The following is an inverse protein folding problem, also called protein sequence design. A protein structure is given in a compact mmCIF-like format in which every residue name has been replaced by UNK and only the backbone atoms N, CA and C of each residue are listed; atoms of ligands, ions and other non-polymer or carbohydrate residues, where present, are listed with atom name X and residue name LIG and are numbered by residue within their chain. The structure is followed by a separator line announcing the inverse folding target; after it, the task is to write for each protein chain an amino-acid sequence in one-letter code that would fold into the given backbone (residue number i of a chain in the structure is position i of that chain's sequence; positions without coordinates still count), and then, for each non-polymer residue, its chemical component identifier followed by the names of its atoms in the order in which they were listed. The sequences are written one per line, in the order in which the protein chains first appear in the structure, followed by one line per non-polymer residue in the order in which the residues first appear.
data_IF_670983863446
#
_entry.id   IF_670983863446
#
_cell.length_a   1.000
_cell.length_b   1.000
_cell.length_c   1.000
_cell.angle_alpha   90.00
_cell.angle_beta   90.00
_cell.angle_gamma   90.00
#
_symmetry.space_group_name_H-M   'P 1'
#
loop_
_entity.id
_entity.type
_entity.pdbx_description
1 polymer ?
#
# COMPACT_ATOMS: atom_id res chain seq x y z
N UNK A 1 67.22 -74.23 31.16
CA UNK A 1 67.58 -72.99 30.56
C UNK A 1 67.27 -73.10 29.00
N UNK A 2 66.36 -73.07 28.41
CA UNK A 2 66.22 -72.78 26.97
C UNK A 2 65.39 -71.64 26.91
N UNK A 3 65.86 -70.50 26.70
CA UNK A 3 64.86 -69.09 26.07
C UNK A 3 63.73 -69.20 24.51
N UNK A 4 62.98 -69.74 24.83
CA UNK A 4 61.78 -69.64 23.65
C UNK A 4 61.25 -68.41 23.13
N UNK A 5 61.90 -67.77 22.13
CA UNK A 5 60.91 -66.33 21.45
C UNK A 5 60.04 -66.67 20.88
N UNK A 6 58.69 -66.36 21.35
CA UNK A 6 57.78 -66.53 20.52
C UNK A 6 57.46 -64.78 19.64
N UNK A 7 57.56 -64.67 18.87
CA UNK A 7 56.98 -63.55 17.61
C UNK A 7 55.13 -63.58 18.50
N UNK A 8 55.10 -61.58 17.94
CA UNK A 8 53.48 -61.20 18.41
C UNK A 8 53.60 -61.08 17.05
N UNK A 9 52.43 -61.50 16.70
CA UNK A 9 51.74 -60.22 15.07
C UNK A 9 50.38 -59.45 15.52
N UNK A 10 50.92 -58.27 15.88
CA UNK A 10 49.94 -57.54 15.95
C UNK A 10 49.43 -56.85 14.29
N UNK A 11 47.95 -57.44 14.58
CA UNK A 11 46.95 -57.26 13.20
C UNK A 11 46.61 -56.06 13.58
N UNK A 12 46.94 -55.14 13.06
CA UNK A 12 46.03 -53.87 13.66
C UNK A 12 45.01 -53.81 12.49
N UNK A 13 43.26 -53.85 13.27
CA UNK A 13 42.11 -53.83 12.99
C UNK A 13 41.53 -52.10 12.70
N UNK A 14 42.10 -51.05 11.73
CA UNK A 14 41.31 -50.15 11.64
C UNK A 14 39.74 -50.17 11.20
N UNK A 15 39.06 -49.87 12.52
CA UNK A 15 37.47 -49.66 12.32
C UNK A 15 37.18 -48.38 11.70
N UNK A 16 36.60 -47.80 10.44
CA UNK A 16 36.65 -46.77 10.31
C UNK A 16 34.98 -45.98 10.96
N UNK A 17 35.45 -45.14 11.91
CA UNK A 17 34.34 -44.47 12.47
C UNK A 17 34.03 -43.17 11.52
N UNK A 18 32.70 -43.45 10.49
CA UNK A 18 31.91 -42.22 10.40
C UNK A 18 31.52 -41.49 10.73
N UNK A 19 32.23 -40.29 11.08
CA UNK A 19 31.91 -39.11 11.78
C UNK A 19 30.49 -38.30 10.17
N UNK A 20 29.11 -38.58 10.73
CA UNK A 20 28.46 -37.80 9.16
C UNK A 20 28.11 -36.51 10.42
N UNK A 21 29.05 -35.69 9.50
CA UNK A 21 28.77 -34.23 9.82
C UNK A 21 27.30 -34.00 8.98
N UNK A 22 26.41 -33.56 9.70
CA UNK A 22 25.14 -33.13 9.10
C UNK A 22 25.90 -31.86 9.33
N UNK A 23 26.00 -31.04 8.05
CA UNK A 23 26.46 -29.78 7.69
C UNK A 23 25.06 -28.88 7.62
N UNK A 24 24.10 -28.29 8.81
CA UNK A 24 23.19 -27.70 8.62
C UNK A 24 24.03 -26.22 7.42
N UNK A 25 23.46 -26.72 6.30
CA UNK A 25 23.51 -25.56 5.82
C UNK A 25 22.53 -24.54 5.94
N UNK A 26 22.37 -22.97 6.06
CA UNK A 26 21.12 -22.07 6.48
C UNK A 26 20.23 -22.12 5.00
N UNK A 27 19.03 -22.41 5.37
CA UNK A 27 18.18 -22.59 4.10
C UNK A 27 18.46 -21.44 3.09
N UNK A 28 18.64 -21.78 2.02
CA UNK A 28 19.22 -20.84 1.40
C UNK A 28 18.08 -19.42 0.79
N UNK A 29 16.54 -19.86 1.19
CA UNK A 29 15.61 -18.80 1.35
C UNK A 29 15.56 -18.03 2.09
N UNK A 30 16.14 -18.39 3.24
CA UNK A 30 16.32 -17.24 5.06
C UNK A 30 17.03 -16.27 4.80
N UNK A 31 18.30 -16.68 3.85
CA UNK A 31 19.52 -15.40 3.38
C UNK A 31 18.89 -14.76 2.15
N UNK A 32 18.01 -15.18 1.37
CA UNK A 32 17.08 -14.24 0.35
C UNK A 32 16.11 -13.34 0.85
N UNK A 33 15.43 -13.97 1.59
CA UNK A 33 14.63 -12.88 2.70
C UNK A 33 15.48 -11.52 3.30
N UNK A 34 16.15 -12.29 4.00
CA UNK A 34 17.24 -10.98 4.73
C UNK A 34 17.65 -9.76 3.41
N UNK A 35 18.56 -10.59 2.81
CA UNK A 35 19.02 -9.71 1.63
C UNK A 35 17.65 -8.67 1.14
N UNK A 36 17.20 -9.31 0.71
CA UNK A 36 15.31 -8.77 0.18
C UNK A 36 14.86 -7.52 1.28
N UNK A 37 15.03 -7.83 2.34
CA UNK A 37 14.30 -6.91 3.51
C UNK A 37 15.55 -5.71 3.31
N UNK A 38 17.01 -5.84 3.56
CA UNK A 38 17.79 -4.88 3.73
C UNK A 38 17.65 -4.25 2.89
N UNK A 39 18.01 -4.45 1.47
CA UNK A 39 17.70 -3.86 -0.04
C UNK A 39 16.64 -2.99 0.30
N UNK A 40 15.16 -3.47 -0.01
CA UNK A 40 13.77 -3.00 -0.10
C UNK A 40 12.88 -2.14 0.96
N UNK A 41 13.22 -2.77 2.19
CA UNK A 41 12.18 -2.47 3.17
C UNK A 41 12.96 -1.35 4.51
N UNK A 42 14.16 -2.19 4.61
CA UNK A 42 14.90 -1.49 5.87
C UNK A 42 14.95 -0.39 6.27
N UNK A 43 15.40 0.52 4.91
CA UNK A 43 15.66 2.62 4.50
C UNK A 43 14.16 2.66 5.03
N UNK A 44 12.98 2.13 5.24
CA UNK A 44 11.86 2.87 5.89
C UNK A 44 10.98 2.08 6.85
N UNK A 45 11.33 1.10 6.64
CA UNK A 45 10.96 0.08 7.83
C UNK A 45 11.81 -0.17 9.00
N UNK A 46 13.12 -0.23 9.03
CA UNK A 46 14.50 0.15 9.58
C UNK A 46 14.48 -1.26 9.81
N UNK A 47 15.73 -1.51 10.75
CA UNK A 47 16.50 -3.20 10.85
C UNK A 47 15.55 -3.69 12.04
N UNK A 48 15.07 -3.36 12.63
CA UNK A 48 14.43 -3.64 13.75
C UNK A 48 12.83 -3.86 13.42
N UNK A 49 12.12 -3.49 12.32
CA UNK A 49 11.19 -3.76 11.91
C UNK A 49 10.20 -2.53 12.37
N UNK A 50 10.64 -1.26 13.21
CA UNK A 50 9.87 -0.56 14.18
C UNK A 50 9.29 0.79 13.23
N UNK A 51 9.11 0.76 12.16
CA UNK A 51 9.39 2.16 10.86
C UNK A 51 9.78 3.46 11.60
N UNK A 52 11.10 3.05 11.76
CA UNK A 52 12.00 4.12 11.65
C UNK A 52 13.28 3.93 10.95
N UNK A 53 13.19 3.51 9.89
CA UNK A 53 14.91 3.26 9.09
C UNK A 53 14.91 5.44 8.74
N UNK A 54 16.04 5.12 7.84
CA UNK A 54 16.64 6.53 8.18
C UNK A 54 15.77 7.21 6.64
N UNK A 55 14.88 6.49 5.97
CA UNK A 55 13.66 7.74 5.02
C UNK A 55 12.95 7.65 5.71
N UNK A 56 12.36 7.24 6.43
CA UNK A 56 11.11 7.00 7.38
C UNK A 56 10.69 8.89 7.85
N UNK A 57 11.59 9.14 8.20
CA UNK A 57 11.29 11.09 8.21
C UNK A 57 10.74 11.76 7.27
N UNK A 58 10.85 11.32 6.38
CA UNK A 58 10.58 12.01 4.76
C UNK A 58 9.42 11.62 4.44
N UNK A 59 8.98 10.52 4.71
CA UNK A 59 7.38 9.85 4.16
C UNK A 59 6.07 9.60 5.23
N UNK A 60 5.12 10.37 4.87
CA UNK A 60 3.59 10.49 5.59
C UNK A 60 2.19 10.05 4.46
N UNK A 61 2.36 8.79 4.93
CA UNK A 61 2.16 8.26 6.33
C UNK A 61 3.40 7.58 6.79
N UNK A 62 3.75 7.39 8.12
CA UNK A 62 4.54 6.74 8.96
C UNK A 62 4.50 5.37 8.35
N UNK A 63 6.02 4.94 8.13
CA UNK A 63 5.85 3.57 7.72
C UNK A 63 5.67 2.54 8.86
N UNK A 64 5.23 1.16 8.85
CA UNK A 64 4.37 0.46 9.62
C UNK A 64 5.18 0.31 10.56
N UNK A 65 5.19 0.03 11.65
CA UNK A 65 5.65 -0.22 13.01
C UNK A 65 4.96 -1.78 13.09
N UNK A 66 6.08 -2.71 12.59
CA UNK A 66 5.77 -4.24 12.40
C UNK A 66 5.51 -4.92 13.83
N UNK A 67 6.57 -4.26 14.82
CA UNK A 67 6.43 -4.44 16.51
C UNK A 67 5.22 -4.60 16.98
N UNK A 68 4.55 -3.41 16.55
CA UNK A 68 3.17 -2.88 17.29
C UNK A 68 2.31 -4.68 17.50
N UNK A 69 2.27 -5.46 16.18
CA UNK A 69 1.27 -6.59 15.60
C UNK A 69 -0.09 -5.72 14.61
N UNK A 70 0.08 -4.25 14.91
CA UNK A 70 -0.98 -4.11 14.14
C UNK A 70 -1.39 -3.48 12.78
N UNK A 71 -1.81 -4.42 12.48
CA UNK A 71 -1.82 -4.08 10.56
C UNK A 71 -3.27 -3.50 10.15
N UNK A 72 -3.20 -2.69 9.15
CA UNK A 72 -4.25 -2.03 9.14
C UNK A 72 -5.38 -2.56 7.88
N UNK A 73 -4.35 -3.58 6.62
CA UNK A 73 -5.23 -4.06 5.65
C UNK A 73 -5.33 -5.79 5.80
N UNK A 74 -6.24 -6.57 6.34
CA UNK A 74 -6.90 -7.51 6.84
C UNK A 74 -7.79 -8.19 6.51
N UNK A 75 -7.55 -9.63 6.07
CA UNK A 75 -9.67 -10.29 6.41
C UNK A 75 -9.89 -10.94 7.53
N UNK A 76 -9.07 -10.43 8.02
CA UNK A 76 -9.57 -11.28 9.65
C UNK A 76 -10.23 -10.05 10.59
N UNK A 77 -11.28 -10.54 11.70
CA UNK A 77 -12.00 -9.48 12.21
C UNK A 77 -11.06 -9.17 13.46
N UNK A 78 -11.91 -7.55 13.88
CA UNK A 78 -10.87 -6.81 14.70
C UNK A 78 -9.97 -7.58 15.78
N UNK A 79 -8.87 -7.34 16.45
CA UNK A 79 -7.76 -7.73 17.17
C UNK A 79 -7.14 -9.35 16.72
N UNK A 80 -7.66 -9.63 15.37
CA UNK A 80 -7.18 -10.58 15.00
C UNK A 80 -5.89 -10.60 13.92
N UNK A 81 -4.57 -11.36 13.62
CA UNK A 81 -3.63 -10.78 13.15
C UNK A 81 -4.23 -11.09 11.53
N UNK A 82 -2.96 -10.27 10.74
CA UNK A 82 -3.26 -10.58 8.98
C UNK A 82 -2.76 -12.14 8.41
N UNK A 83 -3.68 -12.55 7.78
CA UNK A 83 -3.12 -14.03 7.03
C UNK A 83 -1.70 -13.13 6.42
N UNK A 84 -1.24 -14.91 5.69
CA UNK A 84 -0.13 -14.48 5.02
C UNK A 84 -0.52 -13.69 4.05
N UNK A 85 -1.51 -14.16 3.00
CA UNK A 85 -2.03 -13.72 1.92
C UNK A 85 -2.08 -12.66 1.92
N UNK A 86 -2.87 -11.53 3.08
CA UNK A 86 -3.15 -9.90 3.18
C UNK A 86 -1.94 -9.50 3.29
N UNK A 87 -0.88 -10.18 3.68
CA UNK A 87 0.40 -9.38 3.51
C UNK A 87 0.99 -9.68 2.40
N UNK A 88 1.22 -10.61 2.02
CA UNK A 88 1.96 -10.87 0.45
C UNK A 88 1.08 -9.88 -0.32
N UNK A 89 -0.11 -9.81 -0.71
CA UNK A 89 -0.61 -8.50 -1.12
C UNK A 89 -0.48 -7.30 -1.22
N UNK A 90 -0.27 -6.94 0.11
CA UNK A 90 -0.12 -5.93 0.68
C UNK A 90 2.01 -5.33 0.13
N UNK A 91 2.29 -6.76 0.06
CA UNK A 91 3.76 -6.36 -0.22
C UNK A 91 3.49 -6.35 -1.98
N UNK A 92 2.70 -7.29 -2.17
CA UNK A 92 2.90 -7.53 -3.85
C UNK A 92 2.47 -5.94 -4.47
N UNK A 93 0.81 -5.55 -4.28
CA UNK A 93 0.53 -4.46 -4.72
C UNK A 93 1.25 -2.73 -3.99
N UNK A 94 1.57 -3.45 -3.12
CA UNK A 94 1.75 -1.95 -2.50
C UNK A 94 0.46 -1.06 -1.56
N UNK A 95 0.88 0.08 -1.40
CA UNK A 95 -0.24 0.44 -0.76
C UNK A 95 -0.47 2.25 -1.57
N UNK A 96 -1.28 2.02 -2.02
CA UNK A 96 -1.71 3.49 -3.18
C UNK A 96 -2.34 4.85 -2.13
N UNK A 97 -1.15 5.82 -2.69
CA UNK A 97 -1.20 6.98 -1.88
C UNK A 97 -0.24 6.91 -0.87
N UNK A 98 0.95 6.18 -0.34
CA UNK A 98 1.76 5.61 0.12
C UNK A 98 2.75 5.69 -0.10
N UNK A 99 4.21 6.11 0.13
CA UNK A 99 5.84 5.51 -0.11
C UNK A 99 5.55 4.23 0.04
N UNK A 100 4.85 3.60 0.21
CA UNK A 100 5.26 1.58 0.12
C UNK A 100 4.35 1.32 -1.23
N UNK A 101 5.49 1.39 -2.23
CA UNK A 101 6.01 1.23 -3.67
C UNK A 101 5.10 0.15 -3.77
N UNK A 102 4.57 -0.91 -4.70
CA UNK A 102 4.28 -2.31 -5.53
C UNK A 102 5.87 -3.77 -5.39
N UNK A 103 5.84 -4.30 -5.06
CA UNK A 103 7.11 -5.19 -5.12
C UNK A 103 7.02 -6.48 -5.56
N UNK A 104 5.84 -6.44 -7.01
CA UNK A 104 5.52 -7.08 -8.26
C UNK A 104 6.71 -7.97 -8.84
N UNK A 105 7.91 -7.51 -8.95
CA UNK A 105 8.93 -7.51 -9.43
C UNK A 105 9.57 -8.79 -8.85
N UNK A 106 9.33 -8.84 -7.79
CA UNK A 106 9.89 -9.88 -6.69
C UNK A 106 8.88 -10.91 -6.98
N UNK A 107 10.10 -12.39 -6.52
CA UNK A 107 9.47 -13.78 -7.30
C UNK A 107 8.79 -14.03 -5.97
N UNK A 108 7.64 -14.60 -6.08
CA UNK A 108 6.73 -15.02 -5.13
C UNK A 108 7.38 -15.53 -3.82
N UNK A 109 9.10 -16.77 -3.76
CA UNK A 109 9.19 -17.22 -3.08
C UNK A 109 9.96 -15.97 -1.86
N UNK A 110 10.66 -14.84 -2.78
CA UNK A 110 11.38 -13.88 -2.18
C UNK A 110 10.42 -13.34 -1.08
N UNK A 111 9.18 -12.62 -1.62
CA UNK A 111 7.56 -11.94 -0.97
C UNK A 111 7.64 -13.19 0.36
N UNK A 112 7.52 -14.50 0.26
CA UNK A 112 7.16 -15.12 1.39
C UNK A 112 8.29 -15.19 2.66
N UNK A 113 9.58 -15.47 1.64
CA UNK A 113 11.01 -15.25 3.19
C UNK A 113 10.39 -13.77 3.55
N UNK A 114 9.89 -12.56 3.34
CA UNK A 114 9.81 -11.22 3.50
C UNK A 114 8.40 -11.53 4.24
N UNK A 115 7.36 -11.86 3.93
CA UNK A 115 6.00 -12.25 5.20
C UNK A 115 6.96 -13.30 6.40
N UNK A 116 7.53 -13.89 6.64
CA UNK A 116 8.47 -14.31 8.01
C UNK A 116 8.77 -13.61 8.26
N UNK A 117 9.31 -12.62 7.87
CA UNK A 117 10.44 -11.52 8.59
C UNK A 117 9.43 -10.80 9.30
N UNK A 118 8.58 -9.98 8.59
CA UNK A 118 7.35 -9.58 8.98
C UNK A 118 6.95 -9.97 10.10
N UNK A 119 6.31 -11.21 10.20
CA UNK A 119 5.75 -11.99 11.29
C UNK A 119 6.31 -12.11 12.46
N UNK A 120 7.95 -12.20 12.05
CA UNK A 120 9.03 -12.52 13.44
C UNK A 120 9.03 -11.25 13.97
N UNK A 121 8.98 -9.75 13.46
CA UNK A 121 8.93 -8.76 13.60
C UNK A 121 7.58 -8.08 15.07
N UNK A 122 6.94 -9.23 14.08
CA UNK A 122 5.14 -8.58 15.13
C UNK A 122 4.93 -9.70 16.01
N UNK A 123 5.88 -10.70 16.29
CA UNK A 123 5.73 -11.49 17.09
C UNK A 123 3.91 -12.39 16.63
N UNK A 124 3.84 -12.21 15.60
CA UNK A 124 2.43 -13.09 15.20
C UNK A 124 2.55 -14.39 14.43
N UNK A 125 1.68 -15.38 15.24
CA UNK A 125 1.34 -16.28 14.47
C UNK A 125 -0.22 -16.29 13.67
N UNK A 126 -0.18 -17.25 12.94
CA UNK A 126 -1.66 -16.58 11.87
C UNK A 126 -2.00 -17.96 10.97
N UNK A 127 -1.51 -19.12 12.20
CA UNK A 127 -1.87 -20.31 10.52
C UNK A 127 -3.46 -20.66 11.23
N UNK A 128 -4.00 -20.50 12.03
CA UNK A 128 -5.63 -20.63 12.20
C UNK A 128 -5.93 -19.40 12.88
N UNK A 129 -6.33 -18.26 12.15
CA UNK A 129 -6.63 -17.04 12.41
C UNK A 129 -8.12 -17.29 11.22
N UNK A 130 -8.84 -17.43 11.90
CA UNK A 130 -10.51 -17.20 11.06
C UNK A 130 -10.72 -15.70 10.38
N UNK A 131 -11.21 -16.23 9.46
CA UNK A 131 -10.98 -14.73 8.15
C UNK A 131 -12.35 -14.44 7.96
N UNK A 132 -13.00 -13.10 7.81
CA UNK A 132 -13.98 -12.72 7.39
C UNK A 132 -14.51 -13.10 6.43
N UNK A 133 -15.99 -14.05 6.62
CA UNK A 133 -17.19 -14.38 5.62
C UNK A 133 -17.71 -13.29 5.08
N UNK A 134 -17.47 -12.70 3.67
CA UNK A 134 -18.11 -11.89 3.12
C UNK A 134 -19.61 -12.48 2.45
N UNK A 135 -20.50 -12.27 2.89
CA UNK A 135 -21.74 -12.61 2.48
C UNK A 135 -22.31 -11.88 0.87
N UNK A 136 -23.02 -12.66 0.00
CA UNK A 136 -23.19 -12.56 -1.36
C UNK A 136 -23.67 -11.16 -1.57
N UNK A 137 -23.35 -10.33 -2.01
CA UNK A 137 -23.74 -8.99 -2.84
C UNK A 137 -24.65 -8.25 -3.21
N UNK A 138 -25.40 -7.96 -2.16
CA UNK A 138 -27.22 -7.09 -3.01
C UNK A 138 -26.81 -6.60 -4.01
N UNK A 139 -27.16 -6.11 -5.16
CA UNK A 139 -27.57 -5.23 -5.99
C UNK A 139 -27.37 -3.90 -5.53
N UNK A 140 -26.60 -3.22 -6.09
CA UNK A 140 -26.98 -1.35 -5.36
C UNK A 140 -28.43 -1.05 -5.98
N UNK A 141 -29.26 -0.52 -4.99
CA UNK A 141 -30.65 0.23 -5.46
C UNK A 141 -30.51 1.84 -4.56
N UNK A 142 -31.37 3.13 -5.47
CA UNK A 142 -31.63 3.91 -4.57
C UNK A 142 -31.68 3.89 -3.58
N UNK A 143 -32.37 3.01 -2.69
CA UNK A 143 -32.85 2.91 -1.63
C UNK A 143 -31.63 2.25 -0.69
N UNK A 144 -30.64 1.38 -1.35
CA UNK A 144 -29.56 0.98 -0.21
C UNK A 144 -28.72 1.83 -0.10
N UNK A 145 -28.65 2.88 -1.18
CA UNK A 145 -27.76 3.99 -1.37
C UNK A 145 -28.28 4.98 0.04
N UNK A 146 -29.18 5.25 0.25
CA UNK A 146 -29.90 6.24 0.68
C UNK A 146 -29.57 5.51 2.08
N UNK A 147 -30.49 4.50 2.56
CA UNK A 147 -29.64 3.58 4.04
C UNK A 147 -28.87 3.62 4.56
N UNK A 148 -27.57 3.18 3.37
CA UNK A 148 -26.15 3.54 3.63
C UNK A 148 -25.69 5.16 4.04
N UNK A 149 -26.47 6.06 3.37
CA UNK A 149 -26.24 7.63 3.69
C UNK A 149 -26.37 7.85 4.99
N UNK A 150 -27.81 7.07 5.47
CA UNK A 150 -28.32 7.62 6.65
C UNK A 150 -27.56 6.91 7.81
N UNK A 151 -26.73 5.82 7.12
CA UNK A 151 -25.80 5.02 8.38
C UNK A 151 -24.74 5.98 9.04
N UNK A 152 -23.95 6.34 7.47
CA UNK A 152 -22.79 7.10 7.47
C UNK A 152 -22.63 8.21 8.15
N UNK A 153 -24.09 8.81 8.50
CA UNK A 153 -24.10 10.22 9.59
C UNK A 153 -24.29 9.02 11.07
N UNK A 154 -25.24 8.76 10.88
CA UNK A 154 -25.55 8.03 12.40
C UNK A 154 -24.28 7.57 13.27
N UNK A 155 -23.62 6.57 12.72
CA UNK A 155 -22.69 6.20 13.07
C UNK A 155 -21.45 7.30 12.90
N UNK A 156 -21.57 8.62 13.08
CA UNK A 156 -20.20 9.65 12.66
C UNK A 156 -19.40 9.25 11.64
N UNK A 157 -19.35 8.25 10.74
CA UNK A 157 -18.28 8.12 9.81
C UNK A 157 -18.10 9.95 8.87
N UNK A 158 -18.92 10.55 8.80
CA UNK A 158 -18.78 11.92 8.06
C UNK A 158 -18.05 12.95 9.23
N UNK A 159 -17.80 12.52 10.31
CA UNK A 159 -17.20 13.36 11.87
C UNK A 159 -15.44 13.21 11.32
N UNK A 160 -15.36 12.22 10.55
CA UNK A 160 -13.71 12.19 10.04
C UNK A 160 -13.63 12.11 8.96
N UNK A 161 -14.52 11.63 8.22
CA UNK A 161 -14.20 11.69 6.32
C UNK A 161 -15.05 12.70 5.79
N UNK A 162 -15.80 13.98 5.95
CA UNK A 162 -16.81 14.48 5.69
C UNK A 162 -18.20 13.97 5.37
N UNK A 163 -19.00 14.92 4.73
CA UNK A 163 -20.00 14.37 3.97
C UNK A 163 -19.95 14.09 2.81
N UNK A 164 -19.07 14.49 2.20
CA UNK A 164 -18.66 14.03 0.84
C UNK A 164 -17.57 13.21 0.40
N UNK A 165 -16.92 12.38 1.52
CA UNK A 165 -15.73 11.67 1.21
C UNK A 165 -14.89 12.19 1.11
N UNK A 166 -14.28 13.43 1.02
CA UNK A 166 -13.21 14.17 0.84
C UNK A 166 -12.20 14.30 2.37
N UNK A 167 -12.72 13.64 3.25
CA UNK A 167 -12.03 13.67 4.32
C UNK A 167 -11.33 15.05 5.11
N UNK A 168 -12.81 15.86 5.23
CA UNK A 168 -12.60 17.02 6.00
C UNK A 168 -14.35 17.31 6.78
N UNK A 169 -13.96 15.87 7.21
CA UNK A 169 -15.14 16.05 8.94
C UNK A 169 -14.31 16.93 9.70
N UNK A 170 -15.02 17.39 10.79
CA UNK A 170 -14.88 18.40 12.11
C UNK A 170 -13.49 17.62 12.81
N UNK A 171 -13.96 16.76 12.87
CA UNK A 171 -12.76 15.97 13.49
C UNK A 171 -11.41 15.25 12.97
N UNK A 172 -11.56 15.53 11.69
CA UNK A 172 -10.68 15.31 10.45
C UNK A 172 -8.66 15.20 11.37
N UNK A 173 -8.59 16.42 11.35
CA UNK A 173 -7.53 17.29 12.08
C UNK A 173 -6.86 16.71 13.03
N UNK A 174 -7.89 16.05 13.70
CA UNK A 174 -7.35 15.86 14.98
C UNK A 174 -7.47 14.30 14.93
N UNK A 175 -7.07 13.70 14.63
CA UNK A 175 -6.60 12.03 14.55
C UNK A 175 -5.19 11.81 14.27
N UNK A 176 -5.29 10.71 15.58
CA UNK A 176 -4.26 10.31 15.69
C UNK A 176 -4.20 9.05 15.64
N UNK A 177 -3.22 8.11 15.00
CA UNK A 177 -2.85 6.76 14.82
C UNK A 177 -2.62 6.79 16.41
N UNK A 178 -2.21 5.19 16.59
CA UNK A 178 -1.90 4.44 17.65
C UNK A 178 0.07 4.93 18.08
N UNK A 179 0.47 5.51 17.29
CA UNK A 179 1.73 6.30 18.00
C UNK A 179 2.44 8.02 17.89
N UNK A 180 0.84 8.08 17.97
CA UNK A 180 0.67 9.55 18.07
C UNK A 180 0.77 10.75 16.69
N UNK A 181 1.10 9.86 15.64
CA UNK A 181 1.16 10.93 14.35
C UNK A 181 0.05 11.51 14.11
N UNK A 182 -0.27 12.57 13.08
CA UNK A 182 -1.71 12.64 12.77
C UNK A 182 -2.07 11.53 11.28
N UNK A 183 -3.31 11.29 11.41
CA UNK A 183 -3.75 10.63 10.16
C UNK A 183 -5.27 11.06 9.82
N UNK A 184 -4.77 11.97 8.89
CA UNK A 184 -5.85 12.68 8.44
C UNK A 184 -6.28 11.64 7.49
N UNK A 185 -8.37 11.34 7.64
CA UNK A 185 -8.74 10.45 6.15
C UNK A 185 -8.68 11.22 4.45
N UNK A 186 -8.07 10.12 3.74
CA UNK A 186 -7.81 10.76 2.79
C UNK A 186 -8.96 10.97 2.17
N UNK A 187 -9.19 11.56 0.94
CA UNK A 187 -10.26 11.83 0.30
C UNK A 187 -10.28 10.51 -0.80
N UNK A 188 -11.12 9.94 -0.68
CA UNK A 188 -11.47 8.40 -1.31
C UNK A 188 -12.49 8.78 -2.74
N UNK A 189 -12.95 9.91 -2.98
CA UNK A 189 -14.02 10.09 -4.13
C UNK A 189 -13.13 9.81 -5.12
N UNK A 190 -11.76 10.08 -5.40
CA UNK A 190 -10.39 9.24 -6.04
C UNK A 190 -11.40 8.19 -6.34
N UNK A 191 -11.49 7.08 -6.02
CA UNK A 191 -11.72 5.26 -5.64
C UNK A 191 -10.49 4.69 -5.14
N UNK A 192 -9.22 5.34 -4.96
CA UNK A 192 -7.88 4.89 -4.78
C UNK A 192 -7.70 4.80 -3.24
N UNK A 193 -8.09 3.22 -2.79
CA UNK A 193 -8.62 3.14 -1.48
C UNK A 193 -6.87 2.40 -1.13
N UNK A 194 -6.48 2.81 0.56
CA UNK A 194 -5.45 2.17 0.88
C UNK A 194 -5.33 0.31 1.20
N UNK A 195 -6.65 0.07 1.37
CA UNK A 195 -6.74 -1.37 1.28
C UNK A 195 -7.66 -2.06 0.03
N UNK A 196 -7.59 -1.58 -1.24
CA UNK A 196 -8.10 -1.70 -2.23
C UNK A 196 -9.13 -1.40 -2.38
N UNK A 197 -10.20 -0.86 -3.67
CA UNK A 197 -11.17 -0.37 -4.08
C UNK A 197 -12.25 -0.66 -4.46
N UNK A 198 -11.96 -2.33 -4.24
CA UNK A 198 -12.81 -3.06 -4.91
C UNK A 198 -14.46 -3.09 -3.35
N UNK A 199 -15.56 -3.20 -3.92
CA UNK A 199 -16.70 -3.34 -2.62
C UNK A 199 -16.68 -4.54 -1.58
N UNK A 200 -16.16 -5.52 -2.06
CA UNK A 200 -15.23 -6.50 -1.25
C UNK A 200 -14.14 -6.23 -0.40
N UNK A 201 -12.93 -5.42 -0.89
CA UNK A 201 -12.24 -5.13 0.36
C UNK A 201 -12.61 -3.64 1.07
N UNK A 202 -13.65 -2.57 0.33
CA UNK A 202 -14.26 -1.71 1.49
C UNK A 202 -15.37 -2.76 2.85
N UNK A 203 -16.06 -3.54 2.36
CA UNK A 203 -16.54 -4.57 3.10
C UNK A 203 -15.76 -4.86 4.43
N UNK A 204 -14.17 -5.64 3.87
CA UNK A 204 -13.58 -6.09 4.92
C UNK A 204 -13.01 -5.05 5.14
N UNK A 205 -12.73 -3.60 5.10
CA UNK A 205 -12.32 -2.57 6.01
C UNK A 205 -13.28 -2.22 6.73
N UNK A 206 -14.86 -2.17 6.76
CA UNK A 206 -15.88 -1.89 7.84
C UNK A 206 -15.93 -3.02 8.97
N UNK A 207 -16.22 -4.17 8.28
CA UNK A 207 -16.22 -5.15 9.43
C UNK A 207 -14.97 -5.42 9.99
N UNK A 208 -13.99 -5.48 9.69
CA UNK A 208 -12.80 -5.53 10.11
C UNK A 208 -12.42 -4.04 11.28
N UNK A 209 -12.46 -3.30 10.77
CA UNK A 209 -11.96 -1.94 10.80
C UNK A 209 -10.19 -1.54 10.63
N UNK A 210 -9.85 -0.89 10.75
CA UNK A 210 -8.15 -0.56 11.21
C UNK A 210 -7.60 -0.17 11.81
N UNK A 211 -6.54 -1.56 12.07
CA UNK A 211 -5.49 -1.50 13.29
C UNK A 211 -4.60 -0.53 13.38
N UNK A 212 -4.77 0.17 14.75
CA UNK A 212 -4.14 1.12 14.87
C UNK A 212 -4.11 2.69 14.36
N UNK A 213 -5.46 2.67 14.07
CA UNK A 213 -5.95 4.16 13.61
C UNK A 213 -7.47 4.29 14.06
N UNK A 214 -7.70 5.57 14.28
CA UNK A 214 -9.15 5.42 14.69
C UNK A 214 -10.50 5.62 13.94
N UNK A 215 -10.20 4.55 12.68
CA UNK A 215 -10.88 3.90 12.28
C UNK A 215 -11.84 2.70 12.53
N UNK A 216 -12.83 2.09 13.57
CA UNK A 216 -13.59 1.21 14.22
C UNK A 216 -13.53 -0.13 13.06
N UNK A 217 -13.91 -1.29 13.98
CA UNK A 217 -14.94 -2.49 12.74
C UNK A 217 -16.56 -1.93 13.09
N UNK A 218 -16.81 -1.93 12.48
CA UNK A 218 -18.56 -2.08 12.22
C UNK A 218 -19.28 -3.32 11.29
N UNK A 219 -18.61 -4.49 12.45
CA UNK A 219 -18.80 -5.47 12.00
C UNK A 219 -20.21 -5.94 12.63
N UNK A 220 -20.57 -4.95 13.43
CA UNK A 220 -22.03 -5.08 13.99
C UNK A 220 -22.74 -4.02 14.21
N UNK A 221 -23.30 -3.75 13.01
CA UNK A 221 -24.06 -2.55 12.86
C UNK A 221 -25.41 -2.52 12.99
N UNK A 222 -26.04 -3.87 12.93
CA UNK A 222 -27.71 -4.07 13.46
C UNK A 222 -27.55 -3.40 15.06
N UNK A 223 -26.38 -4.35 15.71
CA UNK A 223 -26.66 -3.71 17.42
C UNK A 223 -26.38 -2.44 17.48
N UNK A 224 -25.42 -1.87 16.65
CA UNK A 224 -25.45 -0.39 17.07
C UNK A 224 -25.95 0.71 16.58
N UNK A 225 -27.12 -0.02 15.65
CA UNK A 225 -28.51 0.73 15.24
C UNK A 225 -29.74 0.41 15.75
N UNK A 226 -29.73 -0.28 16.69
CA UNK A 226 -30.71 -1.14 17.13
C UNK A 226 -31.66 -1.99 16.30
N UNK A 227 -30.61 -2.33 15.35
CA UNK A 227 -32.15 -3.17 14.29
C UNK A 227 -31.73 -4.67 14.47
N UNK A 228 -32.58 -5.83 13.78
CA UNK A 228 -33.02 -7.08 14.11
C UNK A 228 -31.09 -7.57 13.08
N UNK A 229 -30.64 -8.85 13.49
CA UNK A 229 -29.19 -9.16 13.26
C UNK A 229 -29.48 -9.90 11.94
N UNK A 230 -30.19 -10.18 11.28
CA UNK A 230 -30.48 -10.38 10.71
C UNK A 230 -30.73 -8.79 9.36
N UNK A 231 -30.37 -7.89 9.40
CA UNK A 231 -30.15 -7.19 8.67
C UNK A 231 -28.91 -6.48 8.78
N UNK A 232 -27.93 -7.22 9.11
CA UNK A 232 -26.48 -6.84 9.35
C UNK A 232 -25.94 -6.73 8.12
N UNK A 233 -26.12 -7.64 7.22
CA UNK A 233 -25.71 -7.99 6.11
C UNK A 233 -25.99 -6.99 4.91
N UNK A 234 -27.21 -6.61 5.02
CA UNK A 234 -28.57 -5.35 4.33
C UNK A 234 -27.52 -4.04 4.74
N UNK A 235 -27.15 -4.03 6.12
CA UNK A 235 -26.48 -2.26 6.29
C UNK A 235 -24.97 -2.62 6.14
N UNK A 236 -24.70 -3.39 6.29
CA UNK A 236 -23.00 -3.56 5.65
C UNK A 236 -22.74 -3.02 3.92
N UNK A 237 -23.92 -3.74 2.93
CA UNK A 237 -23.87 -3.51 1.96
C UNK A 237 -24.30 -2.32 1.30
N UNK A 238 -25.38 -1.63 2.40
CA UNK A 238 -26.02 -0.52 2.00
C UNK A 238 -24.49 0.47 2.37
N UNK A 239 -23.88 0.82 3.18
CA UNK A 239 -22.76 1.21 3.48
C UNK A 239 -21.87 0.95 2.38
N UNK A 240 -21.35 0.76 2.05
CA UNK A 240 -20.89 0.20 0.78
C UNK A 240 -20.73 0.64 -0.37
N UNK A 241 -22.26 0.24 -0.83
CA UNK A 241 -22.75 1.16 -2.01
C UNK A 241 -23.03 2.85 -1.82
N UNK A 242 -23.50 3.12 -0.67
CA UNK A 242 -22.82 4.57 -0.47
C UNK A 242 -21.77 5.22 -0.74
N UNK A 243 -20.60 4.91 0.15
CA UNK A 243 -19.30 5.20 0.40
C UNK A 243 -18.43 5.03 -1.42
N UNK A 244 -19.40 4.34 -2.29
CA UNK A 244 -19.09 3.56 -3.64
C UNK A 244 -18.95 4.69 -4.60
N UNK A 245 -20.91 5.21 -3.81
CA UNK A 245 -21.63 6.05 -4.62
C UNK A 245 -20.90 8.18 -4.48
N UNK A 246 -20.36 8.34 -3.64
CA UNK A 246 -19.35 9.24 -3.58
C UNK A 246 -18.15 9.09 -4.05
N UNK A 247 -17.86 8.23 -5.28
CA UNK A 247 -16.39 8.08 -5.88
C UNK A 247 -17.06 9.31 -7.43
N UNK A 248 -16.36 9.92 -7.50
CA UNK A 248 -16.23 10.92 -9.57
C UNK A 248 -16.41 9.74 -10.42
N UNK A 249 -16.89 10.09 -11.45
CA UNK A 249 -17.15 9.76 -12.52
C UNK A 249 -15.81 9.46 -13.56
N UNK A 250 -14.96 10.11 -13.18
CA UNK A 250 -13.77 10.30 -13.24
C UNK A 250 -12.87 9.52 -13.19
N UNK A 251 -13.60 7.99 -11.98
CA UNK A 251 -12.89 7.06 -11.83
C UNK A 251 -12.74 5.52 -13.02
N UNK A 252 -13.76 5.27 -13.87
CA UNK A 252 -14.21 4.07 -14.32
C UNK A 252 -14.03 3.95 -15.98
N UNK A 253 -13.37 5.14 -16.78
CA UNK A 253 -13.45 5.10 -18.04
C UNK A 253 -12.15 5.78 -18.50
N UNK A 254 -11.56 6.42 -17.66
CA UNK A 254 -10.02 7.54 -18.21
C UNK A 254 -9.20 6.57 -17.24
N UNK A 255 -9.00 6.62 -16.00
CA UNK A 255 -8.14 5.99 -15.38
C UNK A 255 -7.37 4.94 -15.33
N UNK A 256 -6.57 4.88 -16.52
CA UNK A 256 -5.41 3.59 -16.59
C UNK A 256 -4.16 3.73 -15.28
N UNK A 257 -4.49 3.32 -14.59
CA UNK A 257 -3.58 2.98 -13.55
C UNK A 257 -2.39 2.50 -13.96
N UNK A 258 -0.91 2.66 -14.24
CA UNK A 258 -0.18 2.20 -14.74
C UNK A 258 0.29 0.66 -14.03
N UNK A 259 0.09 -0.19 -15.22
CA UNK A 259 0.32 -1.75 -14.91
C UNK A 259 2.24 -1.75 -14.78
N UNK A 260 2.35 -2.39 -13.55
CA UNK A 260 3.81 -2.40 -12.96
C UNK A 260 4.79 -0.84 -13.19
N UNK A 261 4.04 -0.19 -12.92
CA UNK A 261 4.53 1.25 -12.96
C UNK A 261 5.76 1.42 -14.68
N UNK A 262 4.76 1.01 -15.47
CA UNK A 262 4.69 1.68 -17.19
C UNK A 262 3.31 2.37 -17.39
N UNK A 263 4.40 3.31 -18.09
CA UNK A 263 3.99 4.50 -18.62
C UNK A 263 3.45 4.35 -20.54
N UNK A 264 2.64 4.08 -21.51
CA UNK A 264 2.94 3.87 -22.85
C UNK A 264 3.13 5.32 -23.05
N UNK A 265 3.95 5.52 -23.75
CA UNK A 265 4.77 7.13 -24.42
C UNK A 265 4.35 7.33 -26.36
N UNK A 266 3.18 8.05 -26.59
CA UNK A 266 2.78 7.87 -27.95
C UNK A 266 3.70 7.96 -28.78
N UNK A 267 4.45 7.45 -29.91
CA UNK A 267 5.12 7.90 -30.76
C UNK A 267 4.51 8.77 -32.12
N UNK A 268 5.15 10.08 -32.17
CA UNK A 268 5.20 11.38 -32.92
C UNK A 268 5.80 11.42 -33.95
N UNK A 269 5.29 11.85 -34.77
CA UNK A 269 5.73 12.57 -35.92
C UNK A 269 7.19 13.19 -35.92
N UNK A 270 8.37 13.04 -36.27
CA UNK A 270 9.45 13.32 -36.23
C UNK A 270 9.78 15.18 -36.66
N UNK A 271 8.11 15.54 -37.43
CA UNK A 271 8.30 16.95 -37.80
C UNK A 271 7.55 18.16 -36.70
N UNK A 272 7.20 16.93 -35.31
CA UNK A 272 6.64 17.40 -34.00
C UNK A 272 7.81 18.75 -33.23
N UNK A 273 7.58 19.55 -33.45
CA UNK A 273 8.65 20.43 -33.02
C UNK A 273 8.28 20.62 -30.95
N UNK A 274 9.34 21.34 -30.30
CA UNK A 274 9.48 21.08 -29.10
C UNK A 274 8.37 22.24 -28.09
N UNK A 275 7.99 23.00 -29.42
CA UNK A 275 6.96 23.73 -29.10
C UNK A 275 5.69 23.65 -28.93
N UNK A 276 5.66 22.15 -30.30
CA UNK A 276 4.26 21.87 -30.27
C UNK A 276 4.36 20.94 -28.92
N UNK A 277 5.20 20.21 -28.47
CA UNK A 277 5.36 19.49 -27.18
C UNK A 277 5.42 19.58 -25.59
N UNK A 278 5.40 21.26 -25.41
CA UNK A 278 5.82 22.14 -24.23
C UNK A 278 4.50 22.78 -24.48
N UNK A 279 3.47 22.69 -25.27
CA UNK A 279 2.04 23.84 -25.33
C UNK A 279 0.82 22.85 -24.52
N UNK A 280 0.79 22.30 -23.60
CA UNK A 280 -0.01 21.09 -22.69
C UNK A 280 -1.61 21.21 -22.84
N UNK A 281 -1.62 22.33 -23.98
CA UNK A 281 -3.11 22.78 -24.55
C UNK A 281 -2.88 22.13 -26.05
N UNK A 282 -1.96 21.66 -26.08
CA UNK A 282 -1.99 21.07 -28.15
C UNK A 282 -3.03 20.00 -28.22
N UNK A 283 -3.54 19.83 -29.05
CA UNK A 283 -4.36 18.78 -29.57
C UNK A 283 -3.79 17.01 -29.56
N UNK A 284 -2.43 17.66 -29.60
CA UNK A 284 -1.77 16.30 -29.14
C UNK A 284 -1.98 15.65 -28.18
N UNK A 285 -2.07 16.08 -27.07
CA UNK A 285 -2.53 15.41 -25.60
C UNK A 285 -3.45 14.69 -25.83
N UNK A 286 -4.56 14.80 -26.76
CA UNK A 286 -6.19 14.19 -26.74
C UNK A 286 -6.07 12.75 -27.25
N UNK A 287 -4.61 12.29 -28.03
CA UNK A 287 -4.47 11.28 -28.64
C UNK A 287 -3.37 10.05 -27.71
N UNK A 288 -3.23 10.71 -26.60
CA UNK A 288 -2.44 9.75 -25.85
C UNK A 288 -3.35 9.47 -24.94
N UNK A 289 -3.06 7.55 -24.37
CA UNK A 289 -3.22 7.16 -22.93
C UNK A 289 -3.03 8.06 -21.46
N UNK A 290 -4.12 8.43 -20.64
CA UNK A 290 -3.53 9.29 -19.94
C UNK A 290 -3.61 8.04 -18.75
N UNK A 291 -2.62 8.28 -17.63
CA UNK A 291 -2.43 7.44 -16.38
C UNK A 291 -2.47 8.01 -14.89
N UNK A 292 -3.61 7.83 -14.51
CA UNK A 292 -3.86 8.32 -12.89
C UNK A 292 -2.88 7.79 -12.08
N UNK A 293 -2.15 8.72 -11.38
CA UNK A 293 -1.07 8.36 -10.63
C UNK A 293 -1.44 9.06 -9.11
N UNK A 294 -1.52 8.22 -8.22
CA UNK A 294 -1.74 8.24 -6.61
C UNK A 294 0.07 9.10 -5.60
N UNK A 295 0.10 10.35 -5.53
CA UNK A 295 1.25 11.20 -5.29
C UNK A 295 0.69 10.93 -3.55
N UNK A 296 1.85 10.82 -2.69
CA UNK A 296 2.14 10.33 -1.29
C UNK A 296 2.89 11.76 -1.02
N UNK A 297 2.08 12.21 0.34
CA UNK A 297 2.94 13.55 1.63
C UNK A 297 4.30 13.30 1.28
N UNK A 298 5.43 14.07 1.16
CA UNK A 298 6.66 14.22 1.77
C UNK A 298 6.27 14.49 2.92
N UNK A 299 5.53 15.98 3.45
CA UNK A 299 5.49 16.31 4.80
C UNK A 299 3.56 16.19 5.50
N UNK A 300 3.89 16.51 6.68
CA UNK A 300 2.61 16.81 7.42
C UNK A 300 2.04 17.98 6.90
N UNK A 301 1.17 17.79 5.96
CA UNK A 301 0.32 19.26 5.61
C UNK A 301 -0.76 18.80 6.03
N UNK A 302 -1.97 20.13 6.64
CA UNK A 302 -2.98 19.77 7.23
C UNK A 302 -4.20 19.98 6.61
N UNK A 303 -3.78 20.31 4.87
CA UNK A 303 -4.76 20.83 4.10
C UNK A 303 -4.91 19.77 2.64
N UNK A 304 -3.98 18.74 2.63
CA UNK A 304 -4.32 18.58 1.35
C UNK A 304 -4.70 16.99 1.34
N UNK A 305 -5.87 16.53 1.46
CA UNK A 305 -6.33 15.08 0.81
C UNK A 305 -6.21 14.60 -0.77
N UNK A 306 -4.65 13.74 -0.54
CA UNK A 306 -4.27 12.74 -1.59
C UNK A 306 -4.75 13.16 -3.19
N UNK A 307 -3.62 14.09 -4.11
CA UNK A 307 -3.24 14.57 -5.30
C UNK A 307 -3.25 13.12 -5.90
N UNK A 308 -4.11 13.41 -7.27
CA UNK A 308 -4.09 12.43 -8.29
C UNK A 308 -2.63 13.35 -9.31
N UNK A 309 -1.87 12.61 -9.68
CA UNK A 309 -1.34 12.98 -10.54
C UNK A 309 -1.11 12.59 -12.31
N UNK A 310 -2.07 13.20 -13.37
CA UNK A 310 -2.39 12.74 -14.77
C UNK A 310 -0.90 12.93 -14.98
N UNK A 311 -0.39 11.80 -15.91
CA UNK A 311 0.83 11.41 -16.57
C UNK A 311 0.42 10.94 -18.53
N UNK A 312 1.28 11.96 -19.22
CA UNK A 312 0.84 11.47 -20.21
C UNK A 312 2.02 11.44 -20.68
N UNK A 313 2.78 10.81 -22.04
CA UNK A 313 4.23 10.69 -22.60
C UNK A 313 4.09 10.66 -24.07
N UNK A 314 4.83 11.60 -24.69
CA UNK A 314 4.65 11.41 -26.37
C UNK A 314 6.19 11.26 -26.38
N UNK A 315 6.73 10.71 -27.71
CA UNK A 315 8.17 10.71 -27.81
C UNK A 315 8.40 10.44 -29.66
N UNK A 316 9.26 11.23 -29.91
CA UNK A 316 10.07 11.02 -31.11
C UNK A 316 11.39 10.62 -31.13
N UNK A 317 12.80 10.65 -32.75
CA UNK A 317 13.91 10.59 -32.87
C UNK A 317 14.41 11.49 -31.80
N UNK A 318 14.09 12.47 -31.56
CA UNK A 318 14.57 13.82 -30.97
C UNK A 318 14.00 14.18 -29.32
N UNK A 319 12.86 14.12 -28.41
CA UNK A 319 12.26 14.33 -27.80
C UNK A 319 11.32 13.54 -27.07
N UNK A 320 11.57 13.16 -25.48
CA UNK A 320 10.87 12.83 -24.61
C UNK A 320 10.11 13.84 -24.38
N UNK A 321 8.61 14.00 -24.40
CA UNK A 321 7.97 14.84 -23.02
C UNK A 321 7.31 14.43 -22.38
N UNK A 322 7.19 14.56 -21.61
CA UNK A 322 5.92 14.34 -20.36
C UNK A 322 4.68 15.37 -19.87
N UNK A 323 3.81 15.28 -20.05
CA UNK A 323 2.82 15.94 -19.66
C UNK A 323 2.10 15.39 -18.24
N UNK A 324 2.41 16.55 -17.22
CA UNK A 324 1.71 16.25 -15.70
C UNK A 324 0.69 17.25 -15.39
N UNK A 325 -0.60 17.12 -14.85
CA UNK A 325 -1.71 17.63 -14.72
C UNK A 325 -1.68 16.84 -13.10
N UNK A 326 -2.04 18.33 -12.21
CA UNK A 326 -2.97 18.01 -10.88
C UNK A 326 -4.21 18.87 -10.70
N UNK A 327 -4.95 18.73 -9.94
CA UNK A 327 -5.71 19.92 -8.96
C UNK A 327 -4.97 20.79 -7.51
N UNK A 328 -4.49 21.73 -7.99
CA UNK A 328 -4.07 22.76 -6.99
C UNK A 328 -5.78 23.19 -6.69
N UNK A 329 -5.51 22.74 -4.80
CA UNK A 329 -6.66 23.30 -4.16
C UNK A 329 -6.62 24.33 -3.33
N UNK A 330 -5.41 24.76 -3.07
CA UNK A 330 -4.82 26.04 -3.04
C UNK A 330 -4.62 27.32 -3.18
N UNK A 331 -6.00 28.50 -3.65
CA UNK A 331 -6.03 29.73 -4.43
C UNK A 331 -4.77 30.38 -3.76
N UNK A 332 -3.76 30.60 -4.24
CA UNK A 332 -2.30 31.36 -4.09
C UNK A 332 -2.48 32.91 -4.36
N UNK A 333 -4.11 33.65 -4.08
CA UNK A 333 -3.82 35.03 -4.72
C UNK A 333 -2.52 36.33 -3.81
N UNK A 334 -1.92 35.59 -2.91
CA UNK A 334 -1.07 36.61 -2.17
C UNK A 334 0.17 36.72 -2.94
N UNK A 335 0.75 38.37 -3.22
CA UNK A 335 2.03 38.41 -3.62
C UNK A 335 2.80 37.17 -2.97
N UNK A 336 4.07 36.98 -3.64
CA UNK A 336 4.98 35.90 -3.56
C UNK A 336 6.30 37.05 -2.62
N UNK A 337 6.04 35.91 -1.35
CA UNK A 337 7.25 36.26 -0.38
C UNK A 337 8.60 35.10 -0.96
N UNK A 338 9.71 35.60 -1.16
CA UNK A 338 11.04 35.00 -1.65
C UNK A 338 11.10 33.66 -0.72
N UNK A 339 10.60 33.31 0.54
CA UNK A 339 10.44 31.83 1.14
C UNK A 339 9.66 30.87 0.42
N UNK A 340 8.76 31.58 -0.36
CA UNK A 340 7.24 30.86 -1.15
C UNK A 340 7.72 30.10 -1.84
N UNK A 341 7.82 28.17 -1.85
CA UNK A 341 8.16 27.53 -2.97
C UNK A 341 6.40 28.01 -4.06
N UNK A 342 7.55 27.91 -5.31
CA UNK A 342 6.09 27.57 -6.45
C UNK A 342 5.81 26.01 -6.51
N UNK A 343 4.57 26.26 -7.30
CA UNK A 343 4.07 24.64 -7.65
C UNK A 343 5.85 24.25 -8.83
N UNK A 344 6.23 22.66 -8.43
CA UNK A 344 6.64 22.06 -9.16
C UNK A 344 6.73 21.05 -9.28
N UNK A 345 7.13 20.19 -10.56
CA UNK A 345 7.53 18.85 -10.83
C UNK A 345 8.86 18.60 -11.35
N UNK A 346 9.97 16.98 -10.50
CA UNK A 346 10.54 16.93 -11.40
C UNK A 346 10.73 15.56 -12.06
N UNK A 347 11.25 15.19 -13.24
CA UNK A 347 11.11 14.05 -13.51
C UNK A 347 12.77 13.43 -13.94
N UNK A 348 12.95 12.20 -12.77
CA UNK A 348 14.64 11.88 -12.89
C UNK A 348 14.54 10.29 -13.33
N UNK A 349 15.19 10.31 -14.40
CA UNK A 349 16.19 9.21 -15.40
C UNK A 349 16.97 8.26 -15.18
N UNK A 350 16.50 7.14 -14.63
CA UNK A 350 17.64 5.99 -14.58
C UNK A 350 18.72 5.57 -15.88
N UNK A 351 20.37 5.96 -15.10
CA UNK A 351 21.00 5.99 -16.43
C UNK A 351 21.61 4.60 -16.96
N UNK A 352 21.38 3.67 -15.98
CA UNK A 352 22.00 2.23 -16.47
C UNK A 352 20.61 1.43 -16.64
N UNK A 353 19.64 2.02 -16.27
CA UNK A 353 18.31 1.16 -16.69
C UNK A 353 17.73 0.42 -15.00
N UNK A 354 18.75 0.58 -14.98
CA UNK A 354 18.67 -0.26 -12.87
C UNK A 354 17.10 0.45 -12.53
N UNK A 355 16.50 -0.07 -11.75
CA UNK A 355 15.25 0.53 -11.45
C UNK A 355 15.71 0.99 -9.66
N UNK A 356 16.39 2.01 -9.74
CA UNK A 356 16.84 2.15 -8.33
C UNK A 356 15.69 2.57 -7.21
N UNK A 357 16.01 2.31 -5.68
CA UNK A 357 14.73 2.36 -5.17
C UNK A 357 14.10 4.39 -5.22
N UNK A 358 13.37 4.54 -5.82
CA UNK A 358 12.37 5.69 -5.98
C UNK A 358 11.20 5.32 -4.55
N UNK A 359 11.68 5.55 -3.79
CA UNK A 359 10.74 6.30 -2.83
C UNK A 359 11.18 7.63 -1.85
N UNK A 360 10.76 8.29 -3.13
CA UNK A 360 10.08 9.67 -2.51
C UNK A 360 9.23 9.99 -3.77
N UNK A 361 8.29 10.72 -2.67
CA UNK A 361 7.14 11.97 -3.81
C UNK A 361 5.87 11.13 -4.29
#
# INVERSE_FOLDING_TARGET
MKILTYLIFITSVLVPIFFISQAFAPNETENMGEQSYQEYCASCHGNSGKGNGDLAYLVYPKPRDFTSGLFKIRSTPAGVPPTDDDIFKTIHQGLPGTSMPSFKFLRNQEIKSLINIVKDFAQIDNQDVQKITIPDEIPPSEELIDLGRSIYMEVGCNMCHGNTGKGDGSSSGKLKDSKGYSIIPKDFTSGVYLGGGTKRDLYLRFVGGMAGTPMPAYGNLAELLGKPKSDENKLAWSLVHYVKSLETEISAETMKSPEDGKISALHVSWLTKSDKLLDASSSLWNKTDSYSIPISRLWQSDNVNYQMVEVQAVYNSKYIAVKLEWEDITSEESLYRVQNFQDGAAIQFSIDGTKGFHGMG
#
